data_IF_581598960122
#
_entry.id   IF_581598960122
#
_cell.length_a   1.000
_cell.length_b   1.000
_cell.length_c   1.000
_cell.angle_alpha   90.00
_cell.angle_beta   90.00
_cell.angle_gamma   90.00
#
_symmetry.space_group_name_H-M   'P 1'
#
loop_
_entity.id
_entity.type
_entity.pdbx_description
1 polymer ?
#
# COMPACT_ATOMS: atom_id res chain seq x y z
N UNK A 1 -60.56 51.10 -32.51
CA UNK A 1 -60.79 50.43 -34.12
C UNK A 1 -59.71 49.62 -34.66
N UNK A 2 -59.75 48.53 -34.64
CA UNK A 2 -58.86 47.36 -35.57
C UNK A 2 -57.51 46.97 -34.79
N UNK A 3 -57.26 45.78 -34.75
CA UNK A 3 -56.45 44.54 -35.13
C UNK A 3 -54.94 44.70 -34.26
N UNK A 4 -54.64 44.17 -33.49
CA UNK A 4 -54.73 42.36 -33.99
C UNK A 4 -53.62 42.10 -34.61
N UNK A 5 -52.47 41.70 -34.33
CA UNK A 5 -51.64 40.62 -35.09
C UNK A 5 -50.34 39.92 -34.29
N UNK A 6 -50.52 39.07 -33.97
CA UNK A 6 -49.31 38.04 -33.65
C UNK A 6 -48.51 37.94 -34.63
N UNK A 7 -46.91 37.73 -33.85
CA UNK A 7 -46.22 36.99 -34.75
C UNK A 7 -45.12 36.26 -33.33
N UNK A 8 -44.72 35.29 -33.01
CA UNK A 8 -43.79 34.55 -32.62
C UNK A 8 -42.43 34.99 -32.02
N UNK A 9 -42.35 34.45 -30.49
CA UNK A 9 -41.29 34.05 -30.04
C UNK A 9 -40.18 33.60 -31.14
N UNK A 10 -39.10 34.07 -30.68
CA UNK A 10 -37.65 33.56 -30.45
C UNK A 10 -37.03 33.70 -29.27
N UNK A 11 -36.77 32.86 -28.03
CA UNK A 11 -36.25 33.32 -26.69
C UNK A 11 -35.00 32.56 -27.13
N UNK A 12 -33.71 33.08 -27.77
CA UNK A 12 -32.30 32.44 -27.40
C UNK A 12 -31.88 32.19 -26.01
N UNK A 13 -32.01 31.34 -25.42
CA UNK A 13 -32.11 30.81 -24.35
C UNK A 13 -30.65 30.29 -24.46
N UNK A 14 -29.23 31.25 -24.19
CA UNK A 14 -28.00 30.97 -24.33
C UNK A 14 -27.81 29.80 -22.74
N UNK A 15 -27.77 28.49 -22.89
CA UNK A 15 -27.41 28.13 -22.00
C UNK A 15 -26.17 27.84 -21.70
N UNK A 16 -25.50 28.83 -20.74
CA UNK A 16 -24.16 28.63 -20.55
C UNK A 16 -23.89 27.08 -20.32
N UNK A 17 -23.62 26.11 -20.62
CA UNK A 17 -22.73 25.39 -19.99
C UNK A 17 -21.20 25.43 -19.58
N UNK A 18 -21.98 25.46 -18.04
CA UNK A 18 -20.17 26.31 -17.40
C UNK A 18 -19.87 24.61 -17.55
N UNK A 19 -18.97 24.28 -18.08
CA UNK A 19 -18.02 22.94 -18.32
C UNK A 19 -17.52 22.53 -16.72
N UNK A 20 -18.62 21.83 -15.90
CA UNK A 20 -17.91 21.45 -14.59
C UNK A 20 -16.64 20.59 -15.20
N UNK A 21 -15.29 21.12 -15.20
CA UNK A 21 -14.05 20.89 -15.38
C UNK A 21 -13.77 19.86 -14.26
N UNK A 22 -13.96 18.65 -13.97
CA UNK A 22 -13.94 17.87 -12.94
C UNK A 22 -12.24 17.78 -13.31
N UNK A 23 -11.72 18.98 -12.70
CA UNK A 23 -10.46 18.58 -12.30
C UNK A 23 -10.23 17.53 -11.35
N UNK A 24 -9.64 16.60 -11.90
CA UNK A 24 -9.14 14.86 -11.35
C UNK A 24 -8.04 15.61 -10.13
N UNK A 25 -8.91 15.37 -8.69
CA UNK A 25 -8.07 15.96 -7.70
C UNK A 25 -6.60 14.73 -7.23
N UNK A 26 -5.77 14.55 -7.58
CA UNK A 26 -5.08 14.05 -7.18
C UNK A 26 -5.24 13.70 -5.91
N UNK A 27 -5.72 12.43 -4.72
CA UNK A 27 -5.94 12.34 -3.50
C UNK A 27 -4.23 12.50 -2.99
N UNK A 28 -4.69 12.87 -1.87
CA UNK A 28 -3.05 12.45 -0.94
C UNK A 28 -3.09 11.22 -0.22
N UNK A 29 -2.53 10.59 -0.09
CA UNK A 29 -2.59 9.17 0.49
C UNK A 29 -1.34 9.07 1.33
N UNK A 30 -1.02 8.86 2.80
CA UNK A 30 -0.21 8.72 3.36
C UNK A 30 -0.10 7.38 3.80
N UNK A 31 1.26 7.11 4.46
CA UNK A 31 1.87 5.55 4.72
C UNK A 31 1.89 6.15 6.59
N UNK A 32 0.76 5.06 7.56
CA UNK A 32 1.39 5.04 8.78
C UNK A 32 2.36 3.51 8.89
N UNK A 33 3.19 4.06 9.34
CA UNK A 33 4.23 2.55 10.60
C UNK A 33 4.27 2.61 11.73
N UNK A 34 3.02 1.23 12.58
CA UNK A 34 2.42 1.28 13.78
C UNK A 34 3.65 0.31 13.94
N UNK A 35 4.43 0.87 15.59
CA UNK A 35 4.60 -0.24 16.13
C UNK A 35 4.15 -1.11 17.15
N UNK A 36 4.38 -2.37 17.74
CA UNK A 36 3.81 -2.93 18.97
C UNK A 36 5.06 -4.09 18.67
N UNK A 37 4.74 -3.82 20.44
CA UNK A 37 5.76 -5.15 20.92
C UNK A 37 5.68 -6.21 20.50
N UNK A 38 6.78 -7.60 19.65
CA UNK A 38 6.60 -8.53 18.86
C UNK A 38 6.26 -9.56 20.39
N UNK A 39 5.29 -10.81 19.85
CA UNK A 39 5.50 -12.39 20.93
C UNK A 39 7.20 -12.56 21.69
N UNK A 40 7.77 -11.90 20.31
CA UNK A 40 9.35 -12.63 20.72
C UNK A 40 10.15 -11.43 21.61
N UNK A 41 10.85 -11.45 22.55
CA UNK A 41 10.81 -10.39 23.61
C UNK A 41 12.10 -10.04 22.94
N UNK A 42 11.85 -8.29 23.22
CA UNK A 42 12.92 -7.40 22.71
C UNK A 42 12.89 -7.11 21.51
N UNK A 43 11.90 -7.28 20.80
CA UNK A 43 11.60 -7.37 19.08
C UNK A 43 10.23 -6.42 19.33
N UNK A 44 10.47 -5.54 17.81
CA UNK A 44 9.13 -4.82 17.65
C UNK A 44 8.97 -4.82 16.17
N UNK A 45 7.27 -5.62 16.50
CA UNK A 45 6.44 -5.03 15.03
C UNK A 45 6.09 -4.25 14.70
N UNK A 46 6.36 -3.97 13.46
CA UNK A 46 6.41 -2.71 12.31
C UNK A 46 5.29 -2.99 11.19
N UNK A 47 4.58 -2.73 11.40
CA UNK A 47 3.20 -2.67 10.23
C UNK A 47 2.97 -1.17 9.51
N UNK A 48 3.19 -1.31 8.56
CA UNK A 48 3.02 -0.95 7.03
C UNK A 48 1.44 -0.36 6.69
N UNK A 49 0.99 0.81 6.59
CA UNK A 49 -0.28 1.01 6.01
C UNK A 49 -0.63 1.75 5.45
N UNK A 50 -0.64 1.66 4.04
CA UNK A 50 -1.75 3.12 3.22
C UNK A 50 -2.58 3.61 3.91
N UNK A 51 -2.96 4.77 4.30
CA UNK A 51 -4.29 5.41 4.72
C UNK A 51 -4.85 5.47 3.56
N UNK A 52 -6.44 5.29 3.13
CA UNK A 52 -7.01 5.26 2.24
C UNK A 52 -7.80 6.69 2.25
N UNK A 53 -8.36 7.35 1.45
CA UNK A 53 -9.83 8.58 1.71
C UNK A 53 -11.18 8.13 1.74
N UNK A 54 -11.25 7.04 0.98
CA UNK A 54 -12.33 6.38 0.58
C UNK A 54 -12.87 4.74 0.76
N UNK A 55 -13.86 3.95 0.65
CA UNK A 55 -13.79 2.55 1.22
C UNK A 55 -13.71 1.77 -0.55
N UNK A 56 -13.75 2.56 -1.64
CA UNK A 56 -13.92 2.70 -2.71
C UNK A 56 -12.03 2.49 -3.55
N UNK A 57 -11.57 3.07 -2.84
CA UNK A 57 -9.97 3.41 -3.03
C UNK A 57 -9.24 1.57 -3.13
N UNK A 58 -8.37 1.87 -3.75
CA UNK A 58 -7.74 0.49 -4.11
C UNK A 58 -6.08 0.22 -3.95
N UNK A 59 -5.65 -0.50 -3.16
CA UNK A 59 -4.33 -0.69 -3.44
C UNK A 59 -3.87 -1.72 -4.39
N UNK A 60 -3.15 -1.31 -5.26
CA UNK A 60 -2.78 -2.28 -6.56
C UNK A 60 -1.35 -3.02 -6.23
N UNK A 61 -0.17 -2.43 -6.00
CA UNK A 61 1.54 -2.61 -6.09
C UNK A 61 1.85 -1.67 -5.05
N UNK A 62 3.24 -2.54 -4.72
CA UNK A 62 4.32 -1.56 -4.05
C UNK A 62 5.53 -1.66 -5.13
N UNK A 63 6.53 -0.72 -5.35
CA UNK A 63 7.52 -0.64 -6.76
C UNK A 63 8.40 0.05 -6.13
N UNK A 64 9.75 -0.39 -6.84
CA UNK A 64 11.09 0.55 -7.03
C UNK A 64 11.69 0.12 -7.98
N UNK A 65 12.66 1.29 -8.37
CA UNK A 65 13.45 1.27 -9.65
C UNK A 65 14.17 1.81 -9.88
N UNK A 66 15.31 2.57 -10.47
CA UNK A 66 15.96 3.46 -10.81
C UNK A 66 15.69 5.14 -10.68
N UNK A 67 14.51 5.16 -10.91
CA UNK A 67 13.64 6.83 -10.95
C UNK A 67 13.03 7.02 -9.55
N UNK A 68 12.23 5.72 -8.73
CA UNK A 68 11.80 6.19 -7.72
C UNK A 68 12.28 4.68 -6.88
N UNK A 69 13.28 4.90 -6.33
CA UNK A 69 13.91 4.36 -5.29
C UNK A 69 12.95 3.52 -3.85
N UNK A 70 13.05 2.15 -4.30
CA UNK A 70 12.35 1.45 -2.51
C UNK A 70 13.09 0.73 -1.91
N UNK A 71 13.42 1.54 -0.60
CA UNK A 71 14.02 0.92 0.30
C UNK A 71 13.37 0.69 1.92
N UNK A 72 13.71 -0.43 2.27
CA UNK A 72 13.38 -0.19 3.76
C UNK A 72 14.42 -1.12 4.34
N UNK A 73 15.14 -0.45 5.30
CA UNK A 73 16.34 -0.79 6.61
C UNK A 73 16.06 -0.67 7.56
N UNK A 74 16.60 -1.86 7.80
CA UNK A 74 16.58 -2.86 9.42
C UNK A 74 17.72 -3.05 10.07
N UNK A 75 18.69 -1.85 10.42
CA UNK A 75 20.08 -2.18 10.60
C UNK A 75 20.61 -3.22 11.74
N UNK A 76 19.27 -3.30 12.64
CA UNK A 76 19.48 -4.40 13.76
C UNK A 76 18.98 -6.07 13.52
N UNK A 77 19.21 -6.06 11.77
CA UNK A 77 18.14 -7.02 11.11
C UNK A 77 16.89 -7.62 11.31
N UNK A 78 16.16 -7.90 10.13
CA UNK A 78 15.31 -7.92 9.94
C UNK A 78 14.63 -9.68 10.90
N UNK A 79 13.65 -9.71 11.35
CA UNK A 79 13.11 -11.41 12.04
C UNK A 79 12.97 -12.12 11.13
N UNK A 80 13.07 -13.25 10.21
CA UNK A 80 12.17 -14.37 9.41
C UNK A 80 12.17 -15.51 10.48
N UNK A 81 10.73 -15.77 10.60
CA UNK A 81 10.84 -17.04 11.14
C UNK A 81 10.70 -18.28 10.39
N UNK A 82 11.95 -19.66 10.89
CA UNK A 82 12.35 -20.56 10.03
C UNK A 82 10.85 -21.15 9.04
N UNK A 83 9.39 -20.76 9.96
CA UNK A 83 7.73 -21.28 10.09
C UNK A 83 7.42 -21.01 8.21
N UNK A 84 7.95 -19.57 8.30
CA UNK A 84 7.06 -19.26 6.99
C UNK A 84 7.63 -19.74 6.27
N UNK A 85 7.10 -20.29 5.30
CA UNK A 85 7.52 -21.03 3.75
C UNK A 85 7.42 -20.38 2.42
N UNK A 86 7.23 -18.80 2.88
CA UNK A 86 6.97 -17.81 1.75
C UNK A 86 7.71 -16.47 2.11
N UNK A 87 7.54 -15.54 0.66
CA UNK A 87 8.48 -14.26 1.10
C UNK A 87 7.34 -13.19 1.65
N UNK A 88 6.19 -13.32 1.38
CA UNK A 88 4.78 -13.11 2.12
C UNK A 88 4.16 -13.51 3.05
N UNK A 89 2.95 -13.09 3.28
CA UNK A 89 1.55 -13.26 4.17
C UNK A 89 1.08 -14.75 4.15
N UNK A 90 0.80 -15.63 2.91
CA UNK A 90 0.90 -16.61 3.08
C UNK A 90 1.38 -17.25 3.72
N UNK A 91 2.87 -17.78 3.94
CA UNK A 91 3.36 -18.31 4.73
C UNK A 91 2.96 -18.34 6.65
N UNK A 92 2.10 -17.45 7.10
CA UNK A 92 1.88 -16.99 8.31
C UNK A 92 0.44 -18.09 8.24
N UNK A 93 0.92 -19.44 8.12
CA UNK A 93 -0.31 -20.51 8.23
C UNK A 93 -0.75 -20.70 9.89
N UNK A 94 -2.24 -19.73 10.25
CA UNK A 94 -2.83 -19.84 11.16
C UNK A 94 -2.91 -20.90 12.01
N UNK A 95 -2.98 -22.22 11.77
CA UNK A 95 -2.68 -23.77 12.20
C UNK A 95 -1.52 -23.97 12.65
N UNK A 96 -0.45 -22.92 12.42
CA UNK A 96 0.88 -22.98 12.93
C UNK A 96 1.07 -22.70 14.11
N UNK A 97 0.56 -21.45 14.38
CA UNK A 97 0.74 -20.23 15.18
C UNK A 97 0.41 -21.03 16.92
N UNK A 98 -0.69 -21.65 16.94
CA UNK A 98 -0.52 -22.25 18.09
C UNK A 98 0.74 -22.75 18.84
N UNK A 99 1.51 -23.58 17.75
CA UNK A 99 2.79 -24.66 18.04
C UNK A 99 3.87 -23.43 18.14
N UNK A 100 3.78 -22.64 17.21
CA UNK A 100 4.79 -21.52 17.09
C UNK A 100 4.88 -20.08 17.49
N UNK A 101 4.13 -19.87 18.06
CA UNK A 101 3.99 -18.16 18.55
C UNK A 101 4.46 -17.17 17.90
N UNK A 102 6.11 -17.24 17.69
CA UNK A 102 6.75 -16.13 17.00
C UNK A 102 6.77 -16.31 15.54
N UNK A 103 5.97 -17.21 14.84
CA UNK A 103 5.50 -16.76 13.25
C UNK A 103 4.83 -16.09 13.10
N UNK A 104 4.07 -15.29 13.86
CA UNK A 104 3.23 -13.89 13.98
C UNK A 104 4.09 -12.98 13.84
N UNK A 105 5.31 -13.06 14.15
CA UNK A 105 6.15 -11.62 14.21
C UNK A 105 7.17 -11.71 13.00
N UNK A 106 6.74 -12.76 12.10
CA UNK A 106 7.63 -12.84 11.06
C UNK A 106 7.85 -11.77 9.72
N UNK A 107 8.82 -11.20 9.17
CA UNK A 107 8.77 -9.85 8.59
C UNK A 107 8.37 -10.45 7.22
N UNK A 108 7.33 -9.95 6.64
CA UNK A 108 6.60 -10.41 5.51
C UNK A 108 5.96 -9.12 4.87
N UNK A 109 6.02 -9.19 3.28
CA UNK A 109 5.27 -8.19 2.66
C UNK A 109 4.15 -9.03 2.03
N UNK A 110 3.05 -7.63 2.22
CA UNK A 110 1.42 -8.47 1.40
C UNK A 110 0.29 -7.11 0.77
N UNK A 111 -0.55 -7.51 0.84
CA UNK A 111 -1.40 -6.23 0.25
C UNK A 111 -2.89 -6.57 0.75
N UNK A 112 -3.06 -6.05 2.00
CA UNK A 112 -4.26 -6.15 2.95
C UNK A 112 -4.24 -7.63 3.38
N UNK A 113 -3.73 -8.45 3.78
CA UNK A 113 -3.48 -9.50 4.20
C UNK A 113 -2.62 -9.99 5.05
N UNK A 114 -2.78 -10.81 6.75
CA UNK A 114 -2.04 -11.43 7.87
C UNK A 114 -1.71 -12.55 7.53
N UNK A 115 -2.50 -13.26 6.66
CA UNK A 115 -2.22 -14.68 6.36
C UNK A 115 -2.76 -15.23 4.64
N UNK A 116 -2.87 -16.38 5.03
CA UNK A 116 -2.96 -17.15 3.26
C UNK A 116 -4.47 -16.06 2.84
N UNK A 117 -4.74 -16.08 1.40
CA UNK A 117 -5.51 -15.05 1.02
C UNK A 117 -6.75 -16.48 1.17
N UNK A 118 -6.45 -17.59 1.11
CA UNK A 118 -7.55 -18.61 1.05
C UNK A 118 -7.99 -19.02 2.64
N UNK A 119 -7.47 -18.49 3.21
CA UNK A 119 -7.61 -18.77 4.85
C UNK A 119 -8.08 -17.25 5.71
N UNK A 120 -8.47 -16.29 4.48
CA UNK A 120 -8.51 -14.63 4.96
C UNK A 120 -9.91 -14.36 5.21
N UNK A 121 -11.00 -15.19 4.88
CA UNK A 121 -12.08 -15.44 5.02
C UNK A 121 -12.91 -14.33 4.13
N UNK A 122 -12.31 -13.44 2.88
CA UNK A 122 -12.60 -12.73 1.96
C UNK A 122 -12.52 -13.34 0.80
N UNK A 123 -13.68 -13.04 0.47
CA UNK A 123 -14.45 -13.40 -0.49
C UNK A 123 -13.58 -12.98 -2.11
N UNK A 124 -12.66 -13.73 -3.16
CA UNK A 124 -11.88 -12.75 -3.83
C UNK A 124 -10.18 -12.98 -3.46
N UNK A 125 -10.06 -12.65 -2.81
CA UNK A 125 -8.54 -12.56 -2.35
C UNK A 125 -7.57 -13.18 -2.95
N UNK A 126 -6.36 -12.31 -3.14
CA UNK A 126 -4.83 -13.24 -3.54
C UNK A 126 -4.27 -12.75 -2.84
N UNK A 127 -3.14 -13.62 -2.58
CA UNK A 127 -2.23 -13.55 -2.03
C UNK A 127 -1.09 -12.75 -3.17
N UNK A 128 -0.04 -12.08 -2.73
CA UNK A 128 0.49 -11.24 -3.71
C UNK A 128 1.47 -12.09 -4.52
N UNK A 129 1.40 -11.28 -5.98
CA UNK A 129 2.72 -11.89 -6.73
C UNK A 129 3.66 -10.98 -6.45
N UNK A 130 4.78 -11.32 -7.22
CA UNK A 130 6.06 -10.87 -7.27
C UNK A 130 6.86 -10.47 -8.62
N UNK A 131 7.53 -9.69 -9.15
CA UNK A 131 8.18 -9.27 -10.12
C UNK A 131 9.63 -8.02 -9.93
N UNK A 132 10.88 -9.06 -9.97
CA UNK A 132 12.05 -8.48 -9.23
C UNK A 132 13.37 -9.08 -10.30
N UNK A 133 13.90 -7.83 -10.24
CA UNK A 133 15.57 -7.75 -10.80
C UNK A 133 16.04 -9.16 -10.38
N UNK A 134 16.79 -10.16 -11.56
CA UNK A 134 17.36 -11.02 -10.49
C UNK A 134 18.67 -10.94 -10.44
N UNK A 135 19.45 -9.52 -10.55
CA UNK A 135 20.66 -9.00 -10.05
C UNK A 135 20.90 -8.15 -8.69
N UNK A 136 19.17 -7.74 -8.42
CA UNK A 136 19.10 -7.27 -6.84
C UNK A 136 17.43 -7.32 -6.47
N UNK A 137 17.08 -8.68 -6.40
CA UNK A 137 15.90 -9.61 -5.62
C UNK A 137 15.78 -8.89 -4.44
N UNK A 138 14.52 -8.53 -3.99
CA UNK A 138 14.16 -7.94 -2.49
C UNK A 138 13.75 -8.93 -1.82
N UNK A 139 12.96 -10.39 -2.45
CA UNK A 139 12.70 -11.27 -1.43
C UNK A 139 13.29 -12.08 -0.60
N UNK A 140 15.15 -11.94 -0.62
CA UNK A 140 16.19 -12.17 0.23
C UNK A 140 15.38 -11.28 2.09
N UNK A 141 14.76 -10.14 2.07
CA UNK A 141 14.39 -9.70 3.22
C UNK A 141 13.51 -9.81 4.18
N UNK A 142 12.56 -10.98 3.30
CA UNK A 142 11.35 -11.78 3.88
C UNK A 142 11.89 -13.19 3.90
N UNK A 143 13.29 -13.50 3.76
CA UNK A 143 13.84 -15.02 3.63
C UNK A 143 14.84 -15.28 4.50
N UNK A 144 15.66 -14.34 4.60
CA UNK A 144 17.02 -14.45 5.32
C UNK A 144 16.75 -14.00 6.59
N UNK A 145 16.93 -14.69 7.78
CA UNK A 145 16.51 -14.11 9.14
C UNK A 145 18.32 -13.32 9.44
N UNK A 146 17.86 -12.38 10.31
CA UNK A 146 18.82 -10.67 10.23
C UNK A 146 19.13 -9.86 9.19
N UNK A 147 18.35 -10.05 7.55
CA UNK A 147 18.38 -9.30 6.55
C UNK A 147 18.24 -7.73 7.10
N UNK A 148 18.69 -7.03 7.07
CA UNK A 148 19.43 -5.69 7.01
C UNK A 148 18.59 -4.49 6.29
N UNK A 149 18.40 -4.97 4.79
CA UNK A 149 17.95 -4.03 3.71
C UNK A 149 17.38 -4.13 2.75
N UNK A 150 16.13 -4.36 2.34
CA UNK A 150 15.22 -4.29 1.02
C UNK A 150 15.72 -3.26 0.67
N UNK A 151 15.95 -2.82 -1.18
CA UNK A 151 16.83 -2.19 -2.15
C UNK A 151 16.29 -2.49 -3.37
N UNK A 152 15.47 -1.94 -4.17
CA UNK A 152 15.44 -1.33 -5.42
C UNK A 152 15.25 -0.46 -5.83
N UNK A 153 16.32 -0.42 -7.09
CA UNK A 153 17.11 0.81 -7.51
C UNK A 153 17.58 0.82 -9.26
N UNK A 154 17.32 -0.39 -9.30
CA UNK A 154 17.85 -0.89 -10.67
C UNK A 154 16.85 -0.52 -11.81
N UNK A 155 17.21 -0.18 -12.80
CA UNK A 155 16.20 -0.16 -14.34
C UNK A 155 15.01 -0.99 -14.25
N UNK A 156 15.30 -2.51 -14.24
CA UNK A 156 14.53 -3.42 -14.07
C UNK A 156 13.35 -3.27 -12.85
N UNK A 157 14.28 -3.08 -11.66
CA UNK A 157 12.91 -2.77 -10.06
C UNK A 157 12.79 -4.12 -9.74
N UNK A 158 11.96 -3.85 -8.32
CA UNK A 158 11.33 -4.86 -7.98
C UNK A 158 9.66 -4.22 -7.98
N UNK A 159 8.78 -4.83 -7.69
CA UNK A 159 7.28 -5.12 -7.08
C UNK A 159 6.64 -6.54 -7.05
N UNK A 160 5.68 -5.88 -5.69
CA UNK A 160 4.73 -6.98 -5.43
C UNK A 160 3.52 -6.04 -5.82
N UNK A 161 2.33 -7.25 -5.68
CA UNK A 161 1.06 -6.68 -6.75
C UNK A 161 0.43 -7.70 -5.77
N UNK A 162 -1.48 -7.17 -6.49
CA UNK A 162 -2.51 -7.98 -6.36
C UNK A 162 -3.35 -7.37 -8.06
N UNK A 163 -4.07 -8.41 -8.71
CA UNK A 163 -4.84 -7.19 -9.32
C UNK A 163 -5.82 -6.97 -9.40
N UNK A 164 -6.74 -5.77 -9.85
CA UNK A 164 -7.64 -4.83 -9.84
C UNK A 164 -9.26 -5.60 -9.16
N UNK A 165 -8.83 -6.93 -9.41
CA UNK A 165 -10.03 -7.99 -8.79
C UNK A 165 -9.88 -8.41 -7.95
N UNK A 166 -8.99 -8.47 -7.02
CA UNK A 166 -8.59 -9.08 -5.77
C UNK A 166 -8.99 -8.35 -4.60
N UNK A 167 -9.84 -8.72 -3.76
CA UNK A 167 -10.96 -8.05 -2.76
C UNK A 167 -10.22 -7.29 -1.77
N UNK A 168 -8.92 -8.29 -0.98
CA UNK A 168 -8.02 -7.05 -0.34
C UNK A 168 -6.69 -6.02 -0.95
N UNK A 169 -7.11 -5.66 -1.90
CA UNK A 169 -6.74 -4.47 -2.17
C UNK A 169 -7.96 -3.12 -1.94
N UNK A 170 -8.84 -3.37 -1.44
CA UNK A 170 -9.93 -2.64 -0.70
C UNK A 170 -9.39 -2.15 0.75
N UNK A 171 -9.84 -1.21 1.27
CA UNK A 171 -9.16 -0.84 2.66
C UNK A 171 -9.92 -1.65 3.89
N UNK A 172 -9.09 -1.71 4.63
CA UNK A 172 -10.11 -2.06 6.08
C UNK A 172 -10.89 -1.17 7.02
N UNK A 173 -11.49 -1.25 7.48
CA UNK A 173 -12.67 -0.55 8.76
C UNK A 173 -12.05 0.60 9.01
N UNK A 174 -10.53 1.09 9.19
CA UNK A 174 -9.84 1.82 9.75
C UNK A 174 -9.76 3.01 8.26
N UNK A 175 -9.98 2.53 6.99
CA UNK A 175 -9.42 3.13 5.81
C UNK A 175 -8.14 2.73 5.64
N UNK A 176 -7.46 1.00 5.94
CA UNK A 176 -6.28 1.15 5.87
C UNK A 176 -6.18 -0.08 4.84
N UNK A 177 -4.83 0.09 3.97
CA UNK A 177 -4.15 -1.31 3.38
C UNK A 177 -3.37 -1.42 3.98
N UNK A 178 -2.39 -2.52 4.94
CA UNK A 178 -1.26 -2.91 5.47
C UNK A 178 -0.74 -3.63 4.31
N UNK A 179 0.37 -2.72 3.95
CA UNK A 179 1.65 -3.54 2.59
C UNK A 179 2.79 -4.48 3.27
N UNK A 180 3.43 -4.38 4.94
CA UNK A 180 4.09 -5.35 4.73
C UNK A 180 4.04 -5.18 6.46
N UNK A 181 4.70 -6.22 7.21
CA UNK A 181 5.58 -6.30 8.20
C UNK A 181 6.73 -6.12 8.91
N UNK A 182 7.64 -5.67 9.45
CA UNK A 182 8.84 -6.12 9.61
C UNK A 182 9.28 -5.89 10.95
N UNK A 183 9.90 -7.19 11.56
CA UNK A 183 10.04 -7.51 12.58
C UNK A 183 11.61 -7.08 13.11
N UNK A 184 11.95 -6.41 14.03
CA UNK A 184 13.50 -5.88 14.35
C UNK A 184 13.51 -5.70 16.16
N UNK A 185 14.44 -5.52 16.52
CA UNK A 185 15.17 -4.81 17.42
C UNK A 185 15.48 -3.98 17.69
N UNK A 186 15.64 -3.19 16.61
CA UNK A 186 16.17 -1.91 16.01
C UNK A 186 14.86 -0.97 15.36
N UNK A 187 14.85 0.21 15.06
CA UNK A 187 14.19 0.98 14.42
C UNK A 187 13.90 0.43 12.93
N UNK A 188 13.11 1.20 12.06
CA UNK A 188 13.27 0.70 11.02
C UNK A 188 13.03 2.20 10.09
N UNK A 189 13.83 2.35 8.57
CA UNK A 189 13.80 3.50 8.06
C UNK A 189 13.31 3.30 6.86
N UNK A 190 13.44 4.07 5.80
CA UNK A 190 13.36 4.27 4.17
C UNK A 190 12.69 4.89 3.50
N UNK A 191 12.39 4.33 2.35
CA UNK A 191 11.38 5.09 1.16
C UNK A 191 10.11 3.93 0.63
N UNK A 192 9.38 4.04 1.21
CA UNK A 192 7.97 3.19 0.53
C UNK A 192 7.04 3.76 -1.00
N UNK A 193 7.37 3.24 -2.00
CA UNK A 193 6.44 3.37 -3.49
C UNK A 193 5.37 2.43 -3.70
N UNK A 194 4.19 3.06 -3.80
CA UNK A 194 3.03 2.38 -3.77
C UNK A 194 1.96 2.94 -4.75
N UNK A 195 1.33 2.08 -5.32
CA UNK A 195 0.02 2.61 -6.53
C UNK A 195 -1.15 2.09 -5.78
N UNK A 196 -2.21 3.24 -6.35
CA UNK A 196 -3.34 3.46 -5.15
C UNK A 196 -4.09 4.01 -6.60
N UNK A 197 -5.53 3.21 -6.94
CA UNK A 197 -6.61 3.60 -7.90
C UNK A 197 -7.75 4.40 -7.05
N UNK A 198 -7.89 5.46 -7.15
CA UNK A 198 -8.56 6.57 -6.47
C UNK A 198 -10.26 5.76 -6.90
N UNK A 199 -11.29 5.69 -6.17
CA UNK A 199 -12.40 5.22 -6.15
C UNK A 199 -12.25 3.65 -6.88
N UNK A 200 -11.08 3.06 -6.96
CA UNK A 200 -10.96 1.90 -7.56
C UNK A 200 -10.85 2.38 -9.12
N UNK A 201 -10.58 3.57 -9.60
CA UNK A 201 -10.92 3.96 -11.19
C UNK A 201 -9.28 3.64 -11.74
N UNK A 202 -8.91 2.64 -12.43
CA UNK A 202 -7.57 2.51 -12.78
C UNK A 202 -6.66 3.49 -13.74
N UNK A 203 -8.07 4.36 -14.79
CA UNK A 203 -7.48 5.82 -15.48
C UNK A 203 -7.10 6.73 -14.09
N UNK A 204 -7.50 7.06 -12.93
CA UNK A 204 -7.06 7.52 -12.14
C UNK A 204 -5.58 7.46 -11.48
N UNK A 205 -4.97 6.22 -11.20
CA UNK A 205 -3.90 5.49 -10.86
C UNK A 205 -2.99 6.63 -10.55
N UNK A 206 -2.59 6.46 -9.46
CA UNK A 206 -1.11 7.78 -8.59
C UNK A 206 -0.43 6.61 -8.30
N UNK A 207 0.55 6.80 -8.16
CA UNK A 207 1.99 6.44 -7.51
C UNK A 207 2.61 7.55 -6.32
N UNK A 208 2.70 6.95 -5.40
CA UNK A 208 3.33 7.86 -4.63
C UNK A 208 4.70 7.51 -3.96
N UNK A 209 5.66 8.38 -3.54
CA UNK A 209 6.94 7.55 -2.96
C UNK A 209 6.81 8.77 -1.46
N UNK A 210 6.85 8.10 -0.21
CA UNK A 210 6.92 8.35 0.73
C UNK A 210 8.38 7.82 1.97
N UNK A 211 9.23 8.87 2.19
CA UNK A 211 10.04 8.63 3.16
C UNK A 211 8.97 8.20 4.66
N UNK A 212 10.23 7.35 5.53
CA UNK A 212 9.69 7.25 6.50
C UNK A 212 10.45 7.12 7.63
N UNK A 213 11.09 7.31 8.98
CA UNK A 213 11.54 6.72 10.08
C UNK A 213 10.80 6.48 11.38
N UNK A 214 11.54 5.37 11.63
CA UNK A 214 10.12 4.62 12.48
C UNK A 214 9.21 4.50 12.37
N UNK A 215 8.13 4.37 13.75
CA UNK A 215 6.67 4.89 13.92
C UNK A 215 6.17 5.96 13.78
N UNK A 216 5.25 6.08 13.10
CA UNK A 216 4.61 7.81 12.48
C UNK A 216 3.78 7.45 11.41
N UNK A 217 2.93 8.94 11.06
CA UNK A 217 2.36 8.59 9.43
C UNK A 217 3.27 10.21 8.75
N UNK A 218 3.29 9.62 7.54
CA UNK A 218 4.20 10.27 6.92
C UNK A 218 3.64 10.62 5.46
N UNK A 219 3.64 11.53 4.79
CA UNK A 219 3.17 12.08 3.91
C UNK A 219 1.96 12.52 3.91
N UNK A 220 1.20 12.41 2.88
CA UNK A 220 -0.45 12.95 3.19
C UNK A 220 -0.22 14.70 3.60
N UNK A 221 -0.84 15.78 2.46
CA UNK A 221 -0.34 17.30 2.38
C UNK A 221 -0.80 18.19 4.23
N UNK A 222 1.11 17.68 4.61
CA UNK A 222 0.26 18.72 5.88
C UNK A 222 1.54 18.77 6.89
N UNK A 223 2.90 17.50 5.94
CA UNK A 223 4.24 18.16 7.00
C UNK A 223 5.13 18.78 6.03
N UNK A 224 4.74 19.98 6.04
CA UNK A 224 5.49 20.84 6.18
C UNK A 224 6.56 20.91 7.15
N UNK A 225 7.61 20.43 7.07
CA UNK A 225 9.40 20.31 7.90
C UNK A 225 9.16 21.92 8.22
N UNK A 226 8.51 22.71 9.64
CA UNK A 226 9.30 24.16 10.17
C UNK A 226 10.38 23.33 10.58
N UNK A 227 11.63 24.15 9.90
CA UNK A 227 12.90 24.57 10.92
C UNK A 227 12.70 25.34 11.47
#
# INVERSE_FOLDING_TARGET
MILSRFVKTVLCALVATCGVSVLGFAQDFSLTVEATPAVTEGLTQYRFYVNMNDASDRMSAVFGNNEYMLTVDAPDGAFNSPFNSSWNASGINPAFVPVFPDLVDDTYATIGLEGPASSSGLEGAADPSIVEDSNQPITPFFLNDGATTLLSNTLTGASWYILNTASNGLPDADLRVLLMQVTSSGNVSGQMNFQVFPLGIGADQQQLSVAFDGAGTFGGGDEAVSG
#
